data_IF_323912690546
#
_entry.id   IF_323912690546
#
_cell.length_a   1.000
_cell.length_b   1.000
_cell.length_c   1.000
_cell.angle_alpha   90.00
_cell.angle_beta   90.00
_cell.angle_gamma   90.00
#
_symmetry.space_group_name_H-M   'P 1'
#
loop_
_entity.id
_entity.type
_entity.pdbx_description
1 polymer ?
#
# COMPACT_ATOMS: atom_id res chain seq x y z
N UNK A 1 25.09 10.29 18.26
CA UNK A 1 23.36 10.45 18.25
C UNK A 1 23.28 10.23 16.92
N UNK A 2 22.67 9.13 16.58
CA UNK A 2 22.31 9.16 14.78
C UNK A 2 21.60 10.20 14.13
N UNK A 3 22.28 10.55 13.04
CA UNK A 3 21.67 11.47 12.18
C UNK A 3 20.09 10.89 11.88
N UNK A 4 19.07 11.91 12.13
CA UNK A 4 17.37 11.61 11.51
C UNK A 4 17.52 11.21 9.63
N UNK A 5 18.05 10.39 9.37
CA UNK A 5 18.39 10.57 7.81
C UNK A 5 16.73 10.16 7.75
N UNK A 6 15.86 11.23 7.13
CA UNK A 6 14.67 11.71 6.94
C UNK A 6 14.64 10.38 5.70
N UNK A 7 13.76 9.38 6.09
CA UNK A 7 12.58 8.23 5.69
C UNK A 7 11.92 8.74 4.40
N UNK A 8 12.99 8.76 2.94
CA UNK A 8 12.12 9.34 1.66
C UNK A 8 11.50 8.53 0.92
N UNK A 9 9.87 8.32 1.02
CA UNK A 9 9.39 7.93 0.35
C UNK A 9 8.70 8.27 -0.90
N UNK A 10 8.22 7.27 -2.04
CA UNK A 10 7.97 7.80 -3.16
C UNK A 10 6.86 6.57 -3.46
N UNK A 11 5.81 7.25 -4.20
CA UNK A 11 4.66 6.50 -4.79
C UNK A 11 5.53 5.91 -6.29
N UNK A 12 5.37 4.47 -6.12
CA UNK A 12 6.26 3.98 -7.75
C UNK A 12 4.94 3.70 -8.33
N UNK A 13 3.61 3.02 -7.92
CA UNK A 13 2.62 3.06 -9.01
C UNK A 13 1.42 3.90 -8.40
N UNK A 14 0.74 4.53 -9.03
CA UNK A 14 -0.45 5.15 -8.35
C UNK A 14 -1.85 4.14 -8.37
N UNK A 15 -2.82 4.97 -7.90
CA UNK A 15 -4.13 4.31 -7.84
C UNK A 15 -4.61 3.73 -8.83
N UNK A 16 -4.23 4.53 -9.96
CA UNK A 16 -4.70 4.29 -11.30
C UNK A 16 -3.86 3.20 -12.47
N UNK A 17 -2.53 3.01 -11.51
CA UNK A 17 -1.58 2.20 -12.26
C UNK A 17 -0.41 2.90 -12.54
N UNK A 18 -0.54 3.92 -12.96
CA UNK A 18 0.68 4.56 -13.29
C UNK A 18 1.81 4.27 -13.09
N UNK A 19 2.97 4.46 -13.25
CA UNK A 19 4.12 4.17 -13.14
C UNK A 19 4.74 5.70 -12.39
N UNK A 20 5.44 5.66 -11.20
CA UNK A 20 6.11 7.13 -11.96
C UNK A 20 7.81 7.47 -11.85
N UNK A 21 8.50 7.26 -12.78
CA UNK A 21 9.50 7.09 -13.72
C UNK A 21 10.36 8.45 -12.84
N UNK A 22 9.63 9.20 -13.22
CA UNK A 22 10.15 10.90 -12.47
C UNK A 22 11.17 10.46 -10.74
N UNK A 23 9.75 10.31 -10.20
CA UNK A 23 10.72 10.12 -8.53
C UNK A 23 11.22 8.78 -8.16
N UNK A 24 11.18 7.96 -8.85
CA UNK A 24 11.57 6.57 -8.91
C UNK A 24 13.29 6.82 -9.35
N UNK A 25 13.27 7.74 -10.32
CA UNK A 25 14.88 7.36 -11.17
C UNK A 25 15.69 8.81 -9.84
N UNK A 26 15.00 9.65 -9.24
CA UNK A 26 15.30 10.16 -8.39
C UNK A 26 15.20 9.75 -7.27
N UNK A 27 14.83 8.81 -6.76
CA UNK A 27 15.03 8.01 -5.32
C UNK A 27 16.37 6.67 -5.32
N UNK A 28 16.46 6.40 -6.82
CA UNK A 28 17.77 5.24 -6.65
C UNK A 28 18.60 6.11 -7.06
N UNK A 29 18.98 7.85 -7.64
CA UNK A 29 20.08 8.36 -8.08
C UNK A 29 20.45 8.79 -5.88
N UNK A 30 19.28 8.93 -5.60
CA UNK A 30 19.49 9.39 -4.02
C UNK A 30 19.93 8.37 -2.98
N UNK A 31 19.77 6.88 -3.47
CA UNK A 31 20.13 5.91 -2.20
C UNK A 31 21.09 4.97 -3.14
N UNK A 32 21.39 5.58 -4.09
CA UNK A 32 23.42 5.16 -4.76
C UNK A 32 22.54 3.78 -5.18
N UNK A 33 21.88 3.13 -5.66
CA UNK A 33 21.05 1.54 -5.33
C UNK A 33 22.35 1.30 -6.33
N UNK A 34 22.87 1.66 -7.42
CA UNK A 34 24.27 0.98 -8.50
C UNK A 34 24.96 1.10 -7.58
N UNK A 35 25.41 1.48 -6.49
CA UNK A 35 26.92 1.82 -5.92
C UNK A 35 26.34 0.29 -4.87
N UNK A 36 25.36 -0.11 -4.62
CA UNK A 36 24.89 -1.36 -3.56
C UNK A 36 25.43 -2.66 -4.18
N UNK A 37 25.20 -2.31 -5.82
CA UNK A 37 26.16 -3.58 -6.48
C UNK A 37 24.49 -5.23 -5.78
N UNK A 38 25.03 -5.80 -5.62
CA UNK A 38 23.91 -7.12 -4.80
C UNK A 38 23.79 -6.91 -3.07
N UNK A 39 24.23 -5.92 -2.55
CA UNK A 39 24.30 -6.09 -1.45
C UNK A 39 22.88 -4.50 -1.46
N UNK A 40 22.05 -5.24 -1.83
CA UNK A 40 20.29 -4.73 -1.67
C UNK A 40 19.64 -5.28 -0.98
N UNK A 41 18.33 -5.18 -0.37
CA UNK A 41 17.47 -6.08 0.23
C UNK A 41 15.36 -5.60 -0.58
N UNK A 42 14.81 -6.26 -0.95
CA UNK A 42 13.92 -5.75 -1.01
C UNK A 42 12.36 -6.08 -0.46
N UNK A 43 11.72 -5.46 0.46
CA UNK A 43 10.79 -6.21 1.32
C UNK A 43 9.78 -5.61 0.73
N UNK A 44 8.56 -6.56 0.79
CA UNK A 44 7.05 -6.56 0.75
C UNK A 44 5.93 -6.34 1.11
N UNK A 45 5.02 -5.98 1.47
CA UNK A 45 3.81 -6.29 2.61
C UNK A 45 2.62 -6.68 1.50
N UNK A 46 1.84 -7.46 1.33
CA UNK A 46 0.12 -8.03 1.09
C UNK A 46 -0.42 -8.17 2.40
N UNK A 47 -1.38 -7.84 1.84
CA UNK A 47 -2.82 -8.15 2.46
C UNK A 47 -3.62 -7.33 2.78
N UNK A 48 -5.04 -7.22 3.63
CA UNK A 48 -6.24 -7.00 3.12
C UNK A 48 -6.10 -5.29 3.81
N UNK A 49 -7.52 -4.93 3.30
CA UNK A 49 -7.20 -3.63 3.88
C UNK A 49 -7.41 -3.13 4.96
N UNK A 50 -6.63 -2.11 5.44
CA UNK A 50 -6.87 -1.97 7.24
C UNK A 50 -6.46 -2.86 8.03
N UNK A 51 -5.46 -3.68 7.79
CA UNK A 51 -5.08 -4.90 8.37
C UNK A 51 -4.15 -4.57 9.43
N UNK A 52 -3.25 -3.19 9.18
CA UNK A 52 -2.20 -2.69 9.94
C UNK A 52 -0.60 -2.72 8.88
N UNK A 53 -0.77 -2.71 7.71
CA UNK A 53 0.22 -3.02 6.82
C UNK A 53 1.09 -1.91 7.62
N UNK A 54 0.83 -0.54 6.79
CA UNK A 54 1.87 0.35 7.02
C UNK A 54 2.45 0.71 8.00
N UNK A 55 1.48 0.32 9.19
CA UNK A 55 1.98 0.71 10.70
C UNK A 55 3.11 -0.68 11.03
N UNK A 56 2.41 -1.65 10.46
CA UNK A 56 4.04 -2.61 10.99
C UNK A 56 5.07 -2.76 9.69
N UNK A 57 5.02 -1.87 9.18
CA UNK A 57 6.27 -0.93 7.84
C UNK A 57 6.88 -0.15 8.42
N UNK A 58 6.71 0.85 9.19
CA UNK A 58 6.93 1.93 9.78
C UNK A 58 7.44 1.69 11.59
N UNK A 59 7.11 0.80 12.13
CA UNK A 59 7.51 0.12 13.38
C UNK A 59 8.49 -0.53 12.67
N UNK A 60 8.42 -1.59 12.22
CA UNK A 60 9.54 -2.66 12.00
C UNK A 60 11.02 -1.95 10.72
N UNK A 61 10.59 -1.07 9.97
CA UNK A 61 11.64 -0.26 9.31
C UNK A 61 12.07 1.04 9.23
N UNK A 62 11.43 1.71 10.43
CA UNK A 62 11.40 3.08 10.85
C UNK A 62 10.93 3.74 9.70
N UNK A 63 10.12 3.54 8.53
CA UNK A 63 9.42 4.47 7.94
C UNK A 63 8.36 4.92 8.15
N UNK A 64 7.66 6.12 7.55
CA UNK A 64 6.91 6.54 7.74
C UNK A 64 5.61 7.17 6.55
N UNK A 65 5.40 5.58 5.97
CA UNK A 65 4.29 5.33 5.11
C UNK A 65 3.02 6.09 6.07
N UNK A 66 1.78 6.76 5.33
CA UNK A 66 0.76 7.04 5.77
C UNK A 66 -0.21 5.98 6.12
N UNK A 67 -0.32 6.56 7.58
CA UNK A 67 -1.78 5.42 8.40
C UNK A 67 -2.86 5.48 8.09
N UNK A 68 -3.97 5.07 8.44
CA UNK A 68 -5.55 5.23 8.95
C UNK A 68 -5.58 6.00 10.02
N UNK A 69 -6.25 7.32 9.68
CA UNK A 69 -6.54 8.14 10.36
C UNK A 69 -8.81 7.81 11.10
N UNK A 70 -8.28 7.13 12.23
CA UNK A 70 -9.92 6.19 12.91
C UNK A 70 -10.46 7.97 12.90
N UNK A 71 -9.87 8.57 13.36
CA UNK A 71 -11.19 9.71 13.31
C UNK A 71 -11.51 10.89 12.58
N UNK A 72 -11.05 10.46 11.19
CA UNK A 72 -11.29 11.13 9.81
C UNK A 72 -12.49 9.50 9.35
N UNK A 73 -12.62 8.25 9.90
CA UNK A 73 -13.30 7.34 9.40
C UNK A 73 -11.98 6.33 8.25
N UNK A 74 -12.91 5.31 8.52
CA UNK A 74 -12.20 4.28 7.87
C UNK A 74 -12.16 4.17 6.24
N UNK A 75 -10.85 4.56 5.43
CA UNK A 75 -11.37 4.56 4.14
C UNK A 75 -9.98 3.77 3.75
N UNK A 76 -9.42 3.79 2.55
CA UNK A 76 -8.78 3.05 1.84
C UNK A 76 -7.75 3.96 2.32
N UNK A 77 -6.52 4.31 2.74
CA UNK A 77 -5.24 4.81 3.01
C UNK A 77 -3.82 4.80 2.23
N UNK A 78 -3.49 3.44 1.46
CA UNK A 78 -1.98 3.70 0.86
C UNK A 78 -3.08 3.14 -0.91
N UNK A 79 -2.84 3.98 -1.55
CA UNK A 79 -3.16 3.94 -3.08
C UNK A 79 -2.04 3.73 -3.43
N UNK A 80 -2.26 2.75 -4.69
CA UNK A 80 -1.20 1.88 -5.41
C UNK A 80 -0.10 1.24 -4.67
N UNK A 81 1.32 1.23 -5.30
CA UNK A 81 2.55 0.82 -4.64
C UNK A 81 3.28 2.05 -3.87
N UNK A 82 3.76 1.69 -2.75
CA UNK A 82 4.85 2.43 -1.99
C UNK A 82 5.92 2.39 -1.56
N UNK A 83 7.40 3.38 -1.93
CA UNK A 83 8.67 2.55 -2.09
C UNK A 83 9.07 3.53 -0.34
N UNK A 84 10.23 2.58 0.05
CA UNK A 84 10.72 3.30 1.35
C UNK A 84 11.79 2.95 1.08
N UNK A 85 12.92 3.73 1.24
CA UNK A 85 14.65 3.45 1.85
C UNK A 85 14.36 3.79 3.79
N UNK A 86 15.14 2.29 3.79
CA UNK A 86 15.05 2.25 5.64
C UNK A 86 16.33 2.42 6.15
N UNK A 87 15.70 3.59 6.96
CA UNK A 87 17.28 4.22 7.35
C UNK A 87 18.06 3.28 8.69
N UNK A 88 19.25 3.51 8.64
CA UNK A 88 19.83 2.52 9.37
C UNK A 88 20.05 0.83 9.34
N UNK A 89 19.64 0.40 8.40
CA UNK A 89 19.38 -1.33 8.01
C UNK A 89 20.21 -1.49 6.73
N UNK A 90 21.27 -2.32 7.32
CA UNK A 90 22.22 -2.87 6.39
C UNK A 90 21.66 -4.93 6.17
N UNK A 91 21.85 -4.84 4.90
CA UNK A 91 22.10 -3.85 3.33
C UNK A 91 21.27 -2.95 3.17
N UNK A 92 21.70 -2.25 2.72
CA UNK A 92 20.73 -1.23 1.72
C UNK A 92 19.30 -1.49 1.47
N UNK A 93 18.41 -1.60 2.50
CA UNK A 93 17.17 -2.23 2.30
C UNK A 93 15.63 -1.18 1.80
N UNK A 94 15.02 -1.96 1.09
CA UNK A 94 13.63 -0.72 0.19
C UNK A 94 12.82 -1.90 1.01
N UNK A 95 11.48 -0.86 1.40
CA UNK A 95 10.23 -1.49 1.45
C UNK A 95 9.43 -1.00 1.10
N UNK A 96 8.28 -1.86 0.08
CA UNK A 96 7.32 -1.30 -0.27
C UNK A 96 6.10 -1.81 0.09
N UNK A 97 5.24 -0.69 0.54
CA UNK A 97 3.71 -0.95 1.30
C UNK A 97 2.89 -0.96 -0.19
N UNK A 98 2.46 -1.77 -0.44
CA UNK A 98 0.81 -2.14 -1.49
C UNK A 98 -0.34 -1.95 -0.42
N UNK A 99 -1.11 -1.65 -1.47
CA UNK A 99 -3.06 -0.97 -1.23
C UNK A 99 -3.51 -2.29 -0.53
N UNK A 100 -3.70 -2.04 0.07
CA UNK A 100 -5.12 -3.33 0.40
C UNK A 100 -5.83 -4.00 -0.21
N UNK A 101 -5.50 -5.18 -0.48
CA UNK A 101 -6.65 -5.86 -1.75
C UNK A 101 -8.34 -6.30 -0.52
N UNK A 102 -8.91 -5.74 -0.53
CA UNK A 102 -10.40 -5.97 -0.26
C UNK A 102 -11.44 -6.31 -1.23
N UNK A 103 -11.95 -7.23 -0.73
CA UNK A 103 -12.74 -7.41 -1.90
C UNK A 103 -14.18 -7.01 -2.36
N UNK A 104 -14.36 -5.57 -1.10
CA UNK A 104 -15.21 -5.02 -0.84
C UNK A 104 -15.26 -3.66 -1.77
N UNK A 105 -14.66 -3.32 -1.90
CA UNK A 105 -14.30 -1.81 -2.64
C UNK A 105 -14.75 -2.17 -4.09
N UNK A 106 -14.17 -3.38 -4.68
CA UNK A 106 -14.97 -3.91 -6.30
C UNK A 106 -16.14 -4.18 -6.13
N UNK A 107 -17.51 -3.65 -4.92
CA UNK A 107 -18.34 -4.75 -4.50
C UNK A 107 -19.12 -3.09 -4.78
N UNK A 108 -18.41 -1.86 -3.97
CA UNK A 108 -19.60 -0.97 -4.32
C UNK A 108 -19.95 -0.48 -6.04
N UNK A 109 -18.15 -0.92 -6.14
CA UNK A 109 -18.73 -0.83 -7.93
C UNK A 109 -20.06 -1.80 -8.83
N UNK A 110 -19.92 -2.74 -8.59
CA UNK A 110 -21.21 -3.53 -8.77
C UNK A 110 -23.24 -3.32 -8.18
N UNK A 111 -22.92 -1.99 -7.18
CA UNK A 111 -24.06 -1.87 -6.57
C UNK A 111 -24.75 -0.76 -7.71
N UNK A 112 -24.23 -0.52 -8.11
CA UNK A 112 -24.60 0.49 -9.68
C UNK A 112 -24.77 -0.30 -10.55
N UNK A 113 -24.84 -1.76 -10.61
CA UNK A 113 -25.16 -2.59 -11.41
C UNK A 113 -26.21 -3.29 -11.36
N UNK A 114 -26.84 -2.93 -10.19
CA UNK A 114 -28.20 -3.68 -9.27
C UNK A 114 -29.60 -2.83 -9.76
N UNK A 115 -30.31 -3.16 -10.63
CA UNK A 115 -31.03 -2.39 -11.45
C UNK A 115 -32.66 -2.20 -9.93
N UNK A 116 -33.23 -1.10 -10.12
CA UNK A 116 -33.95 -0.67 -9.25
C UNK A 116 -34.97 -1.48 -9.29
N UNK A 117 -35.56 -2.56 -9.97
CA UNK A 117 -36.64 -3.43 -10.11
C UNK A 117 -36.23 -4.75 -10.02
N UNK A 118 -35.30 -5.17 -9.14
CA UNK A 118 -34.49 -6.50 -8.84
C UNK A 118 -35.14 -6.97 -7.72
N UNK A 119 -35.66 -8.10 -7.69
CA UNK A 119 -36.69 -8.75 -6.53
C UNK A 119 -36.02 -8.99 -5.27
N UNK A 120 -36.30 -8.78 -3.56
CA UNK A 120 -35.47 -8.97 -2.80
C UNK A 120 -34.56 -9.99 -2.55
N UNK A 121 -35.34 -11.30 -3.26
CA UNK A 121 -35.18 -12.90 -2.86
C UNK A 121 -33.93 -13.03 -3.98
N UNK A 122 -33.43 -11.84 -4.61
CA UNK A 122 -32.10 -11.94 -5.57
C UNK A 122 -31.01 -11.23 -5.19
N UNK A 123 -31.39 -10.45 -4.54
CA UNK A 123 -30.52 -9.44 -3.75
C UNK A 123 -29.72 -10.03 -2.60
N UNK A 124 -30.57 -11.01 -1.68
CA UNK A 124 -30.47 -11.88 -0.66
C UNK A 124 -29.25 -13.08 -1.09
N UNK A 125 -29.65 -13.46 -2.49
CA UNK A 125 -28.50 -14.61 -2.70
C UNK A 125 -27.32 -14.19 -3.31
N UNK A 126 -27.26 -12.92 -3.57
CA UNK A 126 -25.59 -12.10 -3.89
C UNK A 126 -25.21 -12.12 -2.90
N UNK A 127 -25.56 -12.06 -1.38
CA UNK A 127 -24.84 -11.25 -0.41
C UNK A 127 -24.30 -12.60 0.67
N UNK A 128 -24.53 -13.66 0.36
CA UNK A 128 -23.95 -14.95 1.14
C UNK A 128 -22.73 -15.39 0.13
N UNK A 129 -21.71 -14.70 -0.56
CA UNK A 129 -20.83 -15.56 -1.40
C UNK A 129 -19.50 -14.70 -0.96
N UNK A 130 -19.69 -13.59 -0.46
CA UNK A 130 -18.89 -12.35 0.12
C UNK A 130 -17.99 -12.77 1.36
N UNK A 131 -17.95 -13.99 2.04
CA UNK A 131 -17.42 -13.86 3.30
C UNK A 131 -16.58 -15.86 3.46
N UNK A 132 -15.88 -15.71 3.08
CA UNK A 132 -14.83 -16.81 3.27
C UNK A 132 -13.14 -16.00 3.31
N UNK A 133 -12.36 -15.88 4.50
CA UNK A 133 -10.98 -15.50 4.95
C UNK A 133 -10.46 -14.80 4.12
#
# INVERSE_FOLDING_TARGET
>A
MATTEECHSIQLIDGDGLFNDVGTDRLIKEIKLAECGLSYAVVAIMGPQSSGKSTLLNHLFCTNFREMDAFKGRSQTTKGIWMAKCAGIEPCTLVMDLEGTDGRERGEHRIHDIPPSMPPKEKENKNIYGYTF
#
